data_IF_394917749807
#
_entry.id   IF_394917749807
#
_cell.length_a   1.000
_cell.length_b   1.000
_cell.length_c   1.000
_cell.angle_alpha   90.00
_cell.angle_beta   90.00
_cell.angle_gamma   90.00
#
_symmetry.space_group_name_H-M   'P 1'
#
loop_
_entity.id
_entity.type
_entity.pdbx_description
1 polymer ?
#
# COMPACT_ATOMS: atom_id res chain seq x y z
N UNK A 1 -51.37 -10.97 6.72
CA UNK A 1 -49.93 -10.96 7.69
C UNK A 1 -49.66 -12.13 7.13
N UNK A 2 -48.00 -12.03 5.98
CA UNK A 2 -47.45 -11.22 6.29
C UNK A 2 -46.05 -12.01 6.95
N UNK A 3 -45.20 -13.05 6.30
CA UNK A 3 -43.92 -13.58 6.71
C UNK A 3 -42.82 -13.06 6.07
N UNK A 4 -42.68 -11.72 6.12
CA UNK A 4 -41.43 -11.48 5.84
C UNK A 4 -40.37 -10.72 6.92
N UNK A 5 -39.86 -11.78 7.51
CA UNK A 5 -38.61 -11.80 8.27
C UNK A 5 -37.85 -12.73 8.73
N UNK A 6 -36.56 -13.24 7.33
CA UNK A 6 -35.49 -13.83 8.32
C UNK A 6 -35.01 -13.23 6.83
N UNK A 7 -34.16 -11.92 7.49
CA UNK A 7 -32.61 -11.23 6.53
C UNK A 7 -31.98 -12.34 7.30
N UNK A 8 -31.44 -12.98 6.18
CA UNK A 8 -29.93 -13.97 6.34
C UNK A 8 -28.93 -12.96 6.81
N UNK A 9 -28.54 -12.65 7.44
CA UNK A 9 -27.26 -11.01 7.56
C UNK A 9 -25.57 -12.21 8.03
N UNK A 10 -26.07 -13.13 7.36
CA UNK A 10 -24.43 -14.20 7.33
C UNK A 10 -23.78 -13.10 5.72
N UNK A 11 -22.57 -13.61 5.92
CA UNK A 11 -21.94 -12.69 4.98
C UNK A 11 -22.01 -13.78 3.77
N UNK A 12 -22.78 -15.03 3.90
CA UNK A 12 -23.18 -16.04 3.26
C UNK A 12 -24.61 -15.45 1.93
N UNK A 13 -25.22 -15.30 3.12
CA UNK A 13 -26.60 -14.34 2.46
C UNK A 13 -26.22 -13.31 1.77
N UNK A 14 -25.45 -12.35 2.24
CA UNK A 14 -25.31 -10.93 1.62
C UNK A 14 -24.35 -11.41 0.37
N UNK A 15 -23.98 -11.98 0.21
CA UNK A 15 -23.04 -12.64 -1.54
C UNK A 15 -24.20 -13.42 -2.57
N UNK A 16 -25.08 -13.87 -1.86
CA UNK A 16 -26.07 -15.30 -2.38
C UNK A 16 -26.54 -13.82 -3.06
N UNK A 17 -27.12 -13.15 -2.39
CA UNK A 17 -28.59 -11.87 -2.54
C UNK A 17 -27.90 -11.06 -3.72
N UNK A 18 -26.75 -10.78 -3.51
CA UNK A 18 -26.14 -9.97 -4.52
C UNK A 18 -25.95 -10.59 -6.29
N UNK A 19 -25.56 -12.27 -5.87
CA UNK A 19 -25.41 -12.87 -7.01
C UNK A 19 -26.70 -13.64 -7.64
N UNK A 20 -27.95 -13.68 -6.77
CA UNK A 20 -29.09 -14.14 -7.71
C UNK A 20 -30.06 -12.54 -8.10
N UNK A 21 -29.76 -11.56 -7.37
CA UNK A 21 -30.69 -10.66 -7.17
C UNK A 21 -30.50 -9.25 -8.27
N UNK A 22 -30.63 -9.32 -9.14
CA UNK A 22 -29.92 -8.05 -10.23
C UNK A 22 -30.73 -6.32 -9.99
N UNK A 23 -31.28 -6.39 -8.69
CA UNK A 23 -31.68 -5.08 -7.95
C UNK A 23 -31.29 -4.97 -7.20
N UNK A 24 -30.27 -5.82 -6.42
CA UNK A 24 -29.29 -5.45 -5.65
C UNK A 24 -28.39 -4.23 -5.96
N UNK A 25 -28.18 -3.04 -4.99
CA UNK A 25 -27.80 -1.70 -4.97
C UNK A 25 -25.89 -1.98 -4.74
N UNK A 26 -25.29 -3.15 -4.79
CA UNK A 26 -23.47 -2.76 -4.66
C UNK A 26 -23.15 -3.82 -5.37
N UNK A 27 -21.99 -3.38 -6.14
CA UNK A 27 -21.29 -4.31 -6.87
C UNK A 27 -20.71 -5.16 -6.20
N UNK A 28 -20.15 -6.37 -6.69
CA UNK A 28 -18.72 -7.29 -6.07
C UNK A 28 -17.67 -6.80 -5.53
N UNK A 29 -17.37 -5.86 -6.30
CA UNK A 29 -16.52 -5.23 -5.50
C UNK A 29 -16.70 -4.16 -4.45
N UNK A 30 -17.73 -3.95 -3.91
CA UNK A 30 -17.92 -3.21 -2.86
C UNK A 30 -18.25 -4.39 -2.07
N UNK A 31 -18.86 -5.55 -2.42
CA UNK A 31 -18.63 -6.33 -1.23
C UNK A 31 -16.93 -7.01 -0.44
N UNK A 32 -16.35 -7.21 -1.39
CA UNK A 32 -15.02 -7.31 -1.54
C UNK A 32 -14.06 -6.03 -0.25
N UNK A 33 -14.76 -5.06 -1.15
CA UNK A 33 -13.97 -4.18 -0.03
C UNK A 33 -14.68 -3.74 1.28
N UNK A 34 -15.77 -3.84 1.43
CA UNK A 34 -16.91 -4.22 2.78
C UNK A 34 -16.19 -5.10 3.87
N UNK A 35 -16.05 -6.44 2.87
CA UNK A 35 -15.17 -7.82 3.93
C UNK A 35 -13.93 -7.03 4.45
N UNK A 36 -13.21 -6.70 3.94
CA UNK A 36 -11.42 -6.07 3.78
C UNK A 36 -12.16 -5.11 5.25
N UNK A 37 -12.70 -4.58 4.79
CA UNK A 37 -13.17 -3.33 6.24
C UNK A 37 -13.89 -4.02 7.52
N UNK A 38 -14.11 -4.80 7.77
CA UNK A 38 -15.03 -5.14 9.05
C UNK A 38 -14.43 -6.36 9.87
N UNK A 39 -13.07 -6.23 9.84
CA UNK A 39 -12.48 -7.17 10.27
C UNK A 39 -12.72 -9.20 10.83
N UNK A 40 -13.59 -9.10 10.09
CA UNK A 40 -14.00 -10.79 9.42
C UNK A 40 -12.02 -11.24 8.86
N UNK A 41 -12.38 -12.57 9.80
CA UNK A 41 -10.98 -13.67 9.31
C UNK A 41 -11.31 -13.68 7.95
N UNK A 42 -9.92 -13.15 6.94
CA UNK A 42 -9.82 -13.36 5.58
C UNK A 42 -9.83 -14.55 5.25
N UNK A 43 -9.70 -15.67 5.59
CA UNK A 43 -9.40 -16.95 5.24
C UNK A 43 -10.23 -18.03 5.01
N UNK A 44 -11.35 -17.60 5.05
CA UNK A 44 -12.11 -18.95 4.05
C UNK A 44 -13.19 -18.72 3.86
N UNK A 45 -13.39 -17.89 2.80
CA UNK A 45 -14.73 -16.96 1.97
C UNK A 45 -13.86 -16.90 0.73
N UNK A 46 -12.98 -16.27 0.22
CA UNK A 46 -12.76 -16.99 -0.79
C UNK A 46 -12.51 -17.90 -2.50
N UNK A 47 -12.70 -19.24 -1.61
CA UNK A 47 -13.01 -20.47 -2.43
C UNK A 47 -13.88 -20.67 -3.36
N UNK A 48 -14.86 -19.27 -3.81
CA UNK A 48 -16.36 -19.43 -4.33
C UNK A 48 -16.33 -18.69 -5.86
N UNK A 49 -16.13 -17.97 -5.70
CA UNK A 49 -16.75 -16.52 -7.04
C UNK A 49 -15.80 -16.37 -7.53
N UNK A 50 -15.55 -16.93 -9.06
CA UNK A 50 -15.53 -16.26 -10.50
C UNK A 50 -14.99 -14.87 -10.89
N UNK A 51 -14.03 -15.20 -11.58
CA UNK A 51 -13.75 -14.45 -13.28
C UNK A 51 -12.80 -15.40 -13.66
N UNK A 52 -12.51 -14.94 -15.02
CA UNK A 52 -11.27 -15.74 -16.36
C UNK A 52 -10.67 -16.91 -15.16
N UNK A 53 -9.76 -17.89 -15.76
CA UNK A 53 -9.16 -18.69 -15.19
C UNK A 53 -7.44 -17.74 -14.65
N UNK A 54 -7.64 -16.79 -15.45
CA UNK A 54 -6.28 -16.13 -15.13
C UNK A 54 -6.44 -14.94 -14.35
N UNK A 55 -7.15 -14.35 -14.32
CA UNK A 55 -8.27 -13.26 -13.05
C UNK A 55 -8.25 -14.33 -11.59
N UNK A 56 -9.18 -15.35 -11.83
CA UNK A 56 -9.10 -16.34 -10.57
C UNK A 56 -7.67 -16.88 -9.91
N UNK A 57 -6.54 -16.71 -10.95
CA UNK A 57 -5.56 -17.04 -10.10
C UNK A 57 -4.71 -15.88 -9.82
N UNK A 58 -4.28 -14.54 -10.58
CA UNK A 58 -3.74 -13.87 -10.06
C UNK A 58 -4.69 -13.28 -8.63
N UNK A 59 -6.05 -13.14 -8.43
CA UNK A 59 -6.75 -13.11 -7.21
C UNK A 59 -5.98 -13.70 -6.06
N UNK A 60 -6.02 -15.33 -6.54
CA UNK A 60 -5.65 -16.45 -5.92
C UNK A 60 -4.70 -15.70 -4.91
N UNK A 61 -3.51 -15.31 -5.93
CA UNK A 61 -2.38 -15.37 -5.73
C UNK A 61 -1.72 -14.18 -4.78
N UNK A 62 -2.87 -13.29 -5.04
CA UNK A 62 -2.87 -11.83 -4.21
C UNK A 62 -3.29 -12.26 -2.98
N UNK A 63 -4.22 -12.67 -2.82
CA UNK A 63 -4.87 -13.25 -1.30
C UNK A 63 -3.91 -14.17 -0.70
N UNK A 64 -3.47 -14.61 -1.43
CA UNK A 64 -2.60 -15.73 -0.93
C UNK A 64 -1.53 -15.18 0.14
N UNK A 65 -0.55 -14.07 -0.75
CA UNK A 65 0.49 -13.49 -0.37
C UNK A 65 0.11 -12.84 0.72
N UNK A 66 -1.02 -11.74 0.89
CA UNK A 66 -1.55 -11.25 1.63
C UNK A 66 -1.49 -11.97 2.98
N UNK A 67 -2.26 -12.96 3.07
CA UNK A 67 -2.45 -13.92 4.13
C UNK A 67 -0.82 -13.98 4.62
N UNK A 68 -0.07 -14.32 3.91
CA UNK A 68 1.49 -15.15 4.33
C UNK A 68 2.10 -13.79 5.07
N UNK A 69 1.85 -12.92 4.59
CA UNK A 69 2.14 -11.32 4.99
C UNK A 69 1.54 -10.71 6.41
N UNK A 70 0.61 -11.12 6.46
CA UNK A 70 -0.32 -11.28 7.82
C UNK A 70 -0.12 -12.14 8.96
N UNK A 71 0.16 -13.10 8.66
CA UNK A 71 0.59 -14.04 9.54
C UNK A 71 2.35 -13.69 9.82
N UNK A 72 3.03 -13.27 8.96
CA UNK A 72 4.36 -13.27 9.38
C UNK A 72 4.77 -11.72 10.50
N UNK A 73 3.73 -10.77 10.15
CA UNK A 73 3.89 -9.39 10.85
C UNK A 73 3.16 -9.82 12.11
N UNK A 74 1.86 -10.43 12.21
CA UNK A 74 1.55 -10.60 13.81
C UNK A 74 2.45 -12.21 14.09
N UNK A 75 2.84 -12.76 13.70
CA UNK A 75 4.12 -13.87 14.81
C UNK A 75 5.35 -12.92 15.31
N UNK A 76 5.72 -12.06 14.58
CA UNK A 76 6.48 -10.32 14.97
C UNK A 76 5.93 -9.47 15.48
N UNK A 77 4.84 -9.51 15.93
CA UNK A 77 3.42 -9.09 17.29
C UNK A 77 3.40 -7.27 16.49
N UNK A 78 3.39 -7.17 15.01
CA UNK A 78 3.76 -5.97 14.61
C UNK A 78 2.15 -5.95 14.14
N UNK A 79 1.16 -5.76 14.54
CA UNK A 79 -0.05 -5.40 14.60
C UNK A 79 -0.19 -3.87 13.78
N UNK A 80 -0.06 -2.57 14.21
CA UNK A 80 0.83 -1.60 12.93
C UNK A 80 1.05 -2.28 11.53
N UNK A 81 2.15 -3.03 11.26
CA UNK A 81 2.53 -3.58 10.00
C UNK A 81 0.98 -4.17 9.40
N UNK A 82 0.48 -4.87 10.33
CA UNK A 82 -1.22 -5.52 9.56
C UNK A 82 -2.27 -4.62 9.04
N UNK A 83 -2.21 -3.57 10.10
CA UNK A 83 -2.99 -2.55 9.35
C UNK A 83 -2.96 -1.86 8.29
N UNK A 84 -1.50 -1.76 8.02
CA UNK A 84 -1.58 -0.78 6.89
C UNK A 84 -1.32 -1.87 5.67
N UNK A 85 -0.88 -2.93 6.29
CA UNK A 85 -0.96 -4.24 4.61
C UNK A 85 -2.82 -4.49 4.60
N UNK A 86 -3.91 -4.02 5.11
CA UNK A 86 -4.95 -3.95 5.16
C UNK A 86 -5.58 -2.46 4.19
N UNK A 87 -4.22 -1.58 4.21
CA UNK A 87 -4.48 0.07 3.60
C UNK A 87 -4.17 -0.62 2.68
N UNK A 88 -3.12 -0.90 2.14
CA UNK A 88 -2.59 -1.61 0.50
C UNK A 88 -3.43 -2.22 0.10
N UNK A 89 -3.72 -3.46 0.85
CA UNK A 89 -4.77 -4.28 0.06
C UNK A 89 -6.10 -3.74 -0.44
N UNK A 90 -6.45 -2.38 -0.06
CA UNK A 90 -7.76 -1.72 -0.41
C UNK A 90 -7.21 -1.26 -1.70
N UNK A 91 -5.57 -1.12 -1.57
CA UNK A 91 -5.36 -0.08 -2.79
C UNK A 91 -4.90 -0.99 -3.81
N UNK A 92 -4.54 -2.16 -3.79
CA UNK A 92 -4.42 -3.03 -5.14
C UNK A 92 -5.66 -4.05 -5.14
N UNK A 93 -6.90 -4.13 -4.65
CA UNK A 93 -7.76 -4.76 -4.72
C UNK A 93 -8.61 -4.92 -6.22
N UNK A 94 -8.45 -3.61 -6.52
CA UNK A 94 -8.34 -3.68 -8.40
C UNK A 94 -7.63 -3.73 -9.50
N UNK A 95 -6.41 -4.19 -8.88
CA UNK A 95 -5.26 -3.59 -9.53
C UNK A 95 -4.12 -4.64 -9.23
N UNK A 96 -4.17 -6.14 -8.81
CA UNK A 96 -3.46 -7.14 -8.31
C UNK A 96 -2.17 -7.06 -9.16
N UNK A 97 -1.71 -6.64 -10.38
CA UNK A 97 -0.73 -6.69 -10.98
C UNK A 97 0.32 -5.59 -10.62
N UNK A 98 -0.41 -4.37 -10.22
CA UNK A 98 0.90 -3.47 -9.43
C UNK A 98 1.04 -3.71 -8.07
N UNK A 99 0.02 -4.86 -7.19
CA UNK A 99 0.69 -5.30 -5.80
C UNK A 99 1.99 -6.14 -6.20
N UNK A 100 2.17 -7.26 -7.42
CA UNK A 100 3.43 -7.49 -7.75
C UNK A 100 4.98 -7.09 -8.02
N UNK A 101 4.68 -5.98 -8.65
CA UNK A 101 5.85 -4.95 -9.26
C UNK A 101 6.20 -4.25 -7.59
N UNK A 102 5.08 -3.94 -6.58
CA UNK A 102 5.30 -3.22 -5.30
C UNK A 102 5.75 -4.50 -4.94
N UNK A 103 5.84 -5.86 -4.34
CA UNK A 103 6.25 -7.20 -3.92
C UNK A 103 7.73 -7.16 -4.22
N UNK A 104 7.68 -7.14 -5.20
CA UNK A 104 9.53 -7.37 -6.16
C UNK A 104 10.13 -6.08 -5.86
N UNK A 105 9.75 -5.31 -5.21
CA UNK A 105 10.67 -3.99 -4.60
C UNK A 105 10.82 -4.45 -2.54
N UNK A 106 9.51 -4.95 -2.61
CA UNK A 106 9.21 -5.11 -1.00
C UNK A 106 10.30 -6.52 -0.65
N UNK A 107 10.23 -7.42 -1.81
CA UNK A 107 10.73 -8.95 -1.10
C UNK A 107 12.49 -8.90 -1.27
N UNK A 108 12.59 -7.92 -1.89
CA UNK A 108 14.38 -7.85 -2.02
C UNK A 108 14.75 -6.88 -0.72
N UNK A 109 13.90 -6.38 0.45
CA UNK A 109 14.28 -6.12 1.46
C UNK A 109 14.39 -6.91 2.70
N UNK A 110 15.26 -6.38 3.72
CA UNK A 110 15.99 -7.06 4.67
C UNK A 110 14.39 -7.39 5.84
N UNK A 111 14.29 -8.53 6.69
CA UNK A 111 13.36 -8.48 7.01
C UNK A 111 12.87 -7.39 8.35
N UNK A 112 13.80 -6.52 8.62
CA UNK A 112 13.21 -5.93 9.35
C UNK A 112 12.62 -3.86 8.39
N UNK A 113 13.20 -4.21 6.96
CA UNK A 113 12.77 -3.07 6.45
C UNK A 113 11.51 -3.45 5.41
N UNK A 114 11.52 -5.03 5.50
CA UNK A 114 10.36 -5.27 5.02
C UNK A 114 8.78 -5.36 5.83
N UNK A 115 9.01 -5.07 6.76
CA UNK A 115 8.17 -5.16 8.04
C UNK A 115 7.98 -3.83 8.41
N UNK A 116 9.09 -3.17 8.34
CA UNK A 116 8.72 -1.18 8.13
C UNK A 116 8.06 -1.29 7.31
N UNK A 117 8.22 -1.36 6.18
CA UNK A 117 6.72 -1.09 4.40
C UNK A 117 5.70 -0.87 5.03
N UNK A 118 5.02 -2.36 6.03
CA UNK A 118 3.40 -2.06 5.82
C UNK A 118 3.20 -1.32 7.28
N UNK A 119 4.30 -1.02 8.15
CA UNK A 119 3.94 0.10 9.65
C UNK A 119 3.85 1.36 8.99
N UNK A 120 4.70 1.77 8.03
CA UNK A 120 4.95 2.67 7.25
C UNK A 120 3.97 2.98 6.46
N UNK A 121 3.26 1.96 6.07
CA UNK A 121 2.00 2.13 4.80
C UNK A 121 0.81 2.54 5.97
N UNK A 122 0.69 1.94 7.03
CA UNK A 122 -0.40 2.58 8.15
C UNK A 122 0.00 3.97 8.70
N UNK A 123 1.25 4.80 9.18
CA UNK A 123 1.72 5.98 9.00
C UNK A 123 1.20 6.59 7.92
N UNK A 124 1.33 6.41 6.79
CA UNK A 124 0.79 6.81 5.67
C UNK A 124 -0.79 7.25 5.36
N UNK A 125 -1.79 6.34 5.77
CA UNK A 125 -2.87 6.59 5.91
C UNK A 125 -3.56 7.17 6.98
N UNK A 126 -3.00 6.92 8.58
CA UNK A 126 -3.38 7.08 9.71
C UNK A 126 -3.01 8.90 9.75
N UNK A 127 -2.08 9.03 8.92
CA UNK A 127 -1.62 11.09 8.63
C UNK A 127 -2.34 11.52 7.34
N UNK A 128 -3.33 10.84 6.61
CA UNK A 128 -4.05 11.25 5.70
C UNK A 128 -3.32 11.51 3.94
N UNK A 129 -2.45 10.72 4.06
CA UNK A 129 -1.55 10.24 3.13
C UNK A 129 -1.77 9.62 2.07
N UNK A 130 -1.56 9.62 0.58
CA UNK A 130 -2.15 8.89 0.20
C UNK A 130 -1.04 7.13 -0.27
N UNK A 131 -1.79 6.46 0.07
CA UNK A 131 -1.06 5.50 0.52
C UNK A 131 -0.70 4.45 -1.12
N UNK A 132 -1.53 4.53 -1.92
CA UNK A 132 -1.70 4.50 -3.50
C UNK A 132 0.08 5.07 -4.11
N UNK A 133 0.08 5.97 -3.74
CA UNK A 133 1.45 7.14 -4.23
C UNK A 133 2.89 6.45 -3.18
N UNK A 134 2.43 6.25 -2.15
CA UNK A 134 3.42 5.77 -1.74
C UNK A 134 4.13 4.38 -2.16
N UNK A 135 2.88 3.36 -2.30
CA UNK A 135 2.96 1.82 -2.88
C UNK A 135 3.77 1.54 -4.21
N UNK A 136 3.31 2.79 -4.98
CA UNK A 136 3.66 3.44 -6.50
C UNK A 136 5.04 3.52 -6.36
N UNK A 137 5.43 4.29 -5.61
CA UNK A 137 6.92 5.22 -5.38
C UNK A 137 7.54 3.93 -5.08
N UNK A 138 7.62 2.91 -3.77
CA UNK A 138 7.94 2.13 -3.50
C UNK A 138 8.69 1.08 -4.30
N UNK A 139 7.03 0.38 -5.14
CA UNK A 139 7.33 -0.52 -6.14
C UNK A 139 7.79 -0.08 -7.47
N UNK A 140 8.22 1.27 -7.88
CA UNK A 140 9.18 1.69 -8.75
C UNK A 140 11.10 1.83 -8.71
N UNK A 141 11.27 1.58 -7.09
CA UNK A 141 12.40 1.48 -6.89
C UNK A 141 13.18 0.41 -6.87
N UNK A 142 13.72 -0.32 -7.84
CA UNK A 142 14.54 -1.51 -7.93
C UNK A 142 15.83 -1.82 -6.59
N UNK A 143 16.27 -0.76 -6.78
CA UNK A 143 17.58 -0.67 -5.61
C UNK A 143 16.89 -1.18 -4.09
N UNK A 144 18.24 -2.06 -3.26
CA UNK A 144 17.49 -2.11 -2.19
C UNK A 144 17.96 -0.86 -1.33
N UNK A 145 18.31 -0.14 -1.55
CA UNK A 145 19.14 0.93 -0.65
C UNK A 145 18.66 1.58 -1.02
N UNK A 146 18.19 2.08 -2.29
CA UNK A 146 17.39 3.43 -2.49
C UNK A 146 16.09 2.96 -1.97
N UNK A 147 15.51 1.97 -1.86
CA UNK A 147 13.84 1.56 -1.56
C UNK A 147 13.94 2.01 0.03
N UNK A 148 15.50 1.72 0.70
CA UNK A 148 14.93 2.00 2.15
C UNK A 148 15.71 3.37 2.76
N UNK A 149 16.49 3.77 1.81
CA UNK A 149 16.16 5.45 1.65
C UNK A 149 14.46 6.09 1.61
N UNK A 150 14.06 5.67 0.13
CA UNK A 150 12.62 6.21 0.70
C UNK A 150 12.25 5.88 1.92
N UNK A 151 11.86 4.42 2.26
CA UNK A 151 11.25 4.70 3.71
C UNK A 151 12.08 5.10 4.55
N UNK A 152 13.03 5.72 5.04
CA UNK A 152 13.61 6.59 6.23
C UNK A 152 13.03 7.80 5.59
N UNK A 153 13.19 8.41 4.66
CA UNK A 153 12.66 9.57 4.05
C UNK A 153 11.19 9.78 4.32
N UNK A 154 10.57 8.58 3.99
CA UNK A 154 8.67 8.91 4.68
C UNK A 154 8.55 8.92 5.97
N UNK A 155 9.57 8.00 6.57
CA UNK A 155 9.12 7.95 8.37
C UNK A 155 9.42 9.18 8.86
N UNK A 156 10.87 10.07 8.26
CA UNK A 156 11.60 11.05 8.99
C UNK A 156 10.24 12.48 8.57
N UNK A 157 9.67 12.48 7.73
CA UNK A 157 8.44 13.54 6.90
C UNK A 157 7.16 12.83 8.39
N UNK A 158 6.72 11.75 8.65
CA UNK A 158 5.39 11.61 8.95
C UNK A 158 5.75 11.50 10.34
N UNK A 159 6.70 11.08 11.13
CA UNK A 159 7.61 11.75 12.46
C UNK A 159 7.72 13.43 12.77
N UNK A 160 7.63 14.52 12.48
CA UNK A 160 8.03 15.66 12.35
C UNK A 160 6.85 16.19 12.78
N UNK A 161 6.84 16.01 14.38
CA UNK A 161 6.12 16.58 15.53
C UNK A 161 5.68 17.98 15.13
N UNK A 162 6.47 18.53 14.87
CA UNK A 162 6.44 19.85 14.57
C UNK A 162 5.89 20.41 13.29
N UNK A 163 5.14 19.54 12.36
CA UNK A 163 4.77 20.33 11.35
C UNK A 163 3.37 19.74 10.89
N UNK A 164 2.36 20.78 10.41
CA UNK A 164 1.38 19.96 10.20
C UNK A 164 1.00 19.05 9.02
N UNK A 165 0.02 18.27 9.15
CA UNK A 165 -0.16 16.79 8.06
C UNK A 165 0.03 17.39 6.59
N UNK A 166 -0.63 18.89 6.41
CA UNK A 166 -0.69 19.49 5.01
C UNK A 166 0.80 19.29 4.90
N UNK A 167 1.73 20.52 5.75
CA UNK A 167 3.13 20.34 5.29
C UNK A 167 3.73 19.27 4.97
N UNK A 168 3.28 17.91 5.67
CA UNK A 168 4.19 16.31 5.44
C UNK A 168 3.58 15.97 4.30
N UNK A 169 2.38 16.41 3.82
CA UNK A 169 1.61 15.80 2.71
C UNK A 169 2.12 16.27 1.30
N UNK A 170 2.75 17.83 1.19
CA UNK A 170 3.75 18.63 0.72
C UNK A 170 5.12 17.90 0.19
N UNK A 171 5.48 17.68 1.33
CA UNK A 171 6.97 17.16 1.29
C UNK A 171 6.81 16.08 0.37
N UNK A 172 6.11 14.97 1.11
CA UNK A 172 6.06 13.47 0.84
C UNK A 172 5.53 13.37 -0.91
N UNK A 173 4.90 14.87 -1.39
CA UNK A 173 4.13 14.40 -2.69
C UNK A 173 5.47 14.65 -3.33
N UNK A 174 6.27 15.84 -2.89
CA UNK A 174 7.60 16.48 -3.71
C UNK A 174 8.55 15.23 -3.45
N UNK A 175 8.94 14.41 -2.47
CA UNK A 175 9.65 13.56 -2.48
C UNK A 175 9.79 12.34 -3.59
N UNK A 176 8.03 11.64 -3.69
CA UNK A 176 7.45 10.68 -4.57
C UNK A 176 7.89 11.10 -6.51
N UNK A 177 7.11 12.72 -6.03
CA UNK A 177 7.54 13.61 -7.66
C UNK A 177 8.94 13.50 -8.34
N UNK A 178 10.03 13.37 -7.51
CA UNK A 178 11.65 13.50 -7.53
C UNK A 178 12.04 12.03 -7.62
N UNK A 179 11.37 10.90 -7.08
CA UNK A 179 11.56 9.66 -7.48
C UNK A 179 11.25 9.33 -8.84
N UNK A 180 10.18 9.61 -8.88
CA UNK A 180 9.42 9.31 -10.31
C UNK A 180 10.06 9.81 -11.72
N UNK A 181 10.55 11.63 -11.50
CA UNK A 181 11.59 11.79 -12.47
C UNK A 181 12.62 11.08 -12.45
N UNK A 182 13.60 10.34 -11.59
CA UNK A 182 14.39 9.52 -11.85
C UNK A 182 14.39 8.74 -12.46
N UNK A 183 12.88 7.56 -11.80
CA UNK A 183 12.70 6.42 -12.40
C UNK A 183 12.43 6.16 -13.99
N UNK A 184 11.80 7.52 -14.28
CA UNK A 184 11.02 7.78 -15.67
C UNK A 184 12.19 8.63 -16.56
N UNK A 185 13.69 8.73 -16.05
CA UNK A 185 14.73 9.40 -17.06
C UNK A 185 14.91 8.41 -17.92
N UNK A 186 15.74 8.94 -18.50
CA UNK A 186 16.94 8.12 -19.84
C UNK A 186 17.69 7.69 -19.29
N UNK A 187 17.60 7.82 -17.92
CA UNK A 187 19.36 7.35 -17.14
C UNK A 187 19.14 5.39 -17.29
N UNK A 188 20.76 5.52 -17.37
CA UNK A 188 20.91 3.47 -16.98
C UNK A 188 20.68 3.24 -15.76
N UNK A 189 19.82 2.16 -15.56
CA UNK A 189 19.70 1.66 -14.20
C UNK A 189 20.90 2.35 -13.05
N UNK A 190 22.08 1.74 -13.22
CA UNK A 190 22.91 1.94 -12.18
C UNK A 190 23.13 3.98 -12.06
N UNK A 191 22.96 4.32 -13.05
CA UNK A 191 23.19 5.91 -12.63
C UNK A 191 21.66 6.62 -11.92
N UNK A 192 20.72 6.10 -11.86
CA UNK A 192 19.22 5.75 -11.44
C UNK A 192 19.49 5.98 -9.83
N UNK A 193 20.03 4.54 -10.07
CA UNK A 193 20.07 4.25 -8.42
C UNK A 193 21.46 5.05 -7.31
N UNK A 194 22.35 5.60 -8.10
CA UNK A 194 23.58 6.76 -7.52
C UNK A 194 22.53 8.26 -7.50
N UNK A 195 21.86 8.26 -8.20
CA UNK A 195 20.99 9.64 -7.89
C UNK A 195 20.07 9.73 -7.03
N UNK A 196 19.17 8.39 -7.10
CA UNK A 196 18.22 8.09 -5.61
C UNK A 196 19.10 7.92 -4.61
N UNK A 197 20.37 7.54 -4.69
CA UNK A 197 20.85 7.15 -3.21
C UNK A 197 21.71 8.83 -2.84
N UNK A 198 22.11 9.73 -3.72
CA UNK A 198 21.83 10.79 -3.11
C UNK A 198 21.18 11.84 -2.57
N UNK A 199 19.64 11.73 -2.92
CA UNK A 199 18.65 12.18 -3.08
C UNK A 199 18.50 11.81 -1.47
N UNK A 200 17.99 10.50 -1.33
CA UNK A 200 17.43 9.87 0.38
C UNK A 200 18.81 10.22 1.14
N UNK A 201 19.77 10.42 0.72
CA UNK A 201 21.34 10.35 1.70
C UNK A 201 20.63 12.41 2.05
N UNK A 202 20.56 13.29 1.10
CA UNK A 202 20.26 14.61 1.43
C UNK A 202 18.81 14.78 2.41
N UNK A 203 18.25 13.78 1.91
CA UNK A 203 16.56 14.00 2.87
C UNK A 203 16.82 13.31 3.86
N UNK A 204 17.95 12.60 4.29
CA UNK A 204 18.13 12.06 5.61
C UNK A 204 18.88 13.41 6.19
N UNK A 205 19.39 13.75 5.94
CA UNK A 205 20.07 15.03 6.80
C UNK A 205 19.62 16.27 6.61
N UNK A 206 18.63 16.39 6.01
CA UNK A 206 18.07 17.84 6.15
C UNK A 206 17.64 17.43 7.65
N UNK A 207 17.58 18.61 8.60
CA UNK A 207 17.11 19.06 9.84
C UNK A 207 15.96 19.39 10.18
N UNK A 208 14.77 19.49 8.99
CA UNK A 208 13.48 19.63 8.65
C UNK A 208 13.24 20.06 8.03
N UNK A 209 11.45 19.72 7.66
CA UNK A 209 10.74 19.59 6.73
C UNK A 209 11.03 20.58 5.53
N UNK A 210 11.04 21.83 6.12
CA UNK A 210 11.42 23.23 5.10
C UNK A 210 12.49 23.12 4.22
N UNK A 211 13.93 22.45 5.07
CA UNK A 211 15.02 22.01 4.42
C UNK A 211 14.90 20.76 3.65
N UNK A 212 14.20 20.21 3.70
CA UNK A 212 13.94 19.01 3.03
C UNK A 212 12.89 19.32 1.66
N UNK A 213 11.77 20.03 1.73
CA UNK A 213 11.16 20.85 0.93
C UNK A 213 12.09 21.72 -0.19
N UNK A 214 12.95 22.16 0.57
CA UNK A 214 14.00 23.50 -0.10
C UNK A 214 15.11 22.55 -1.62
N UNK A 215 15.45 21.25 -0.41
CA UNK A 215 16.32 20.40 -1.55
C UNK A 215 15.83 19.36 -2.83
N UNK A 216 14.33 19.35 -2.22
CA UNK A 216 13.36 18.62 -3.39
C UNK A 216 13.25 19.59 -4.17
N UNK A 217 12.75 21.18 -4.01
CA UNK A 217 12.64 21.69 -5.10
C UNK A 217 13.86 22.22 -5.80
N UNK A 218 15.00 21.98 -5.50
CA UNK A 218 16.38 22.44 -5.95
C UNK A 218 16.61 21.06 -7.47
N UNK A 219 15.96 19.79 -6.75
CA UNK A 219 16.33 18.61 -7.31
C UNK A 219 15.12 18.95 -8.77
N UNK A 220 13.93 19.07 -8.51
CA UNK A 220 13.17 19.26 -9.57
C UNK A 220 13.43 20.41 -10.33
N UNK A 221 14.13 21.27 -10.29
CA UNK A 221 14.54 22.14 -11.35
C UNK A 221 15.31 21.97 -12.27
#
# INVERSE_FOLDING_TARGET
>A
MDIAGLVNTSSKGLIMDALFNPGSKKSIDQIASDMLVNKEPIVDNYSGTLVNQEDSAAISNFASKLSSIDKELKAAGNTKGADGLRELAKQFASKPEEFNKFMKSVDNLDAKSFQKVFSTASDVADKGLNVEKFANTLGSISDEKAAEGFLDSTNKILDDVGSSDSDKAKVFNKLASAVTTVEDSDLKQTEKDEVLTNLFSTATESKSLTELETALDKFLK
#
